data_IF_388768925800
#
_entry.id   IF_388768925800
#
_cell.length_a   1.000
_cell.length_b   1.000
_cell.length_c   1.000
_cell.angle_alpha   90.00
_cell.angle_beta   90.00
_cell.angle_gamma   90.00
#
_symmetry.space_group_name_H-M   'P 1'
#
loop_
_entity.id
_entity.type
_entity.pdbx_description
1 polymer ?
#
# COMPACT_ATOMS: atom_id res chain seq x y z
N UNK A 1 -27.12 6.84 -21.51
CA UNK A 1 -26.08 6.91 -22.32
C UNK A 1 -26.15 7.27 -23.22
N UNK A 2 -25.72 8.51 -23.49
CA UNK A 2 -25.51 9.36 -24.34
C UNK A 2 -25.05 9.20 -26.02
N UNK A 3 -24.98 9.02 -27.23
CA UNK A 3 -24.65 9.29 -28.56
C UNK A 3 -22.81 9.20 -28.32
N UNK A 4 -22.90 10.41 -27.83
CA UNK A 4 -21.34 10.64 -27.10
C UNK A 4 -20.79 9.93 -26.37
N UNK A 5 -21.65 9.41 -25.48
CA UNK A 5 -20.88 8.05 -24.69
C UNK A 5 -20.39 7.31 -24.95
N UNK A 6 -21.69 6.45 -26.06
CA UNK A 6 -21.56 5.20 -26.92
C UNK A 6 -20.33 5.27 -27.91
N UNK A 7 -19.94 6.48 -28.82
CA UNK A 7 -19.22 6.97 -29.71
C UNK A 7 -17.68 6.82 -28.68
N UNK A 8 -17.58 7.20 -27.49
CA UNK A 8 -16.40 7.26 -27.02
C UNK A 8 -15.80 5.93 -26.63
N UNK A 9 -16.56 5.35 -26.25
CA UNK A 9 -16.17 3.56 -26.50
C UNK A 9 -16.14 3.18 -27.15
N UNK A 10 -16.53 3.74 -28.68
CA UNK A 10 -16.42 2.80 -29.62
C UNK A 10 -14.80 3.01 -30.31
N UNK A 11 -13.82 4.43 -29.88
CA UNK A 11 -12.97 4.46 -30.58
C UNK A 11 -11.95 3.96 -29.93
N UNK A 12 -12.53 3.18 -28.88
CA UNK A 12 -11.11 2.16 -27.96
C UNK A 12 -10.36 2.95 -27.28
N UNK A 13 -9.07 1.86 -26.41
CA UNK A 13 -8.66 2.57 -25.54
C UNK A 13 -7.03 2.23 -26.41
N UNK A 14 -5.96 2.92 -25.63
CA UNK A 14 -4.95 2.99 -26.25
C UNK A 14 -4.01 1.86 -24.72
N UNK A 15 -3.40 0.85 -24.61
CA UNK A 15 -2.88 0.27 -23.96
C UNK A 15 -1.52 0.16 -23.90
N UNK A 16 -1.05 1.27 -22.81
CA UNK A 16 0.34 1.75 -22.50
C UNK A 16 1.26 0.58 -21.70
N UNK A 17 2.64 0.17 -21.68
CA UNK A 17 2.95 -0.68 -20.36
C UNK A 17 3.26 0.54 -19.20
N UNK A 18 2.59 -0.36 -18.21
CA UNK A 18 2.84 0.91 -16.86
C UNK A 18 4.46 0.88 -16.80
N UNK A 19 5.39 0.17 -17.34
CA UNK A 19 6.94 0.20 -17.37
C UNK A 19 7.82 1.47 -17.78
N UNK A 20 7.07 1.62 -18.81
CA UNK A 20 7.12 3.10 -20.28
C UNK A 20 6.86 4.12 -18.88
N UNK A 21 5.64 4.26 -18.50
CA UNK A 21 5.61 5.42 -17.80
C UNK A 21 6.28 5.51 -16.72
N UNK A 22 6.60 4.46 -15.90
CA UNK A 22 7.57 4.64 -14.92
C UNK A 22 9.05 4.79 -14.96
N UNK A 23 9.75 4.48 -16.45
CA UNK A 23 10.85 4.57 -16.26
C UNK A 23 11.13 5.37 -17.48
N UNK A 24 10.47 5.69 -18.09
CA UNK A 24 10.91 6.55 -19.97
C UNK A 24 11.90 7.86 -19.13
N UNK A 25 12.18 8.39 -18.31
CA UNK A 25 13.29 9.60 -17.86
C UNK A 25 14.43 8.79 -17.31
N UNK A 26 14.30 7.55 -16.89
CA UNK A 26 15.35 6.95 -16.50
C UNK A 26 16.04 6.49 -18.51
N UNK A 27 15.60 5.94 -19.05
CA UNK A 27 15.83 5.81 -20.27
C UNK A 27 16.42 7.05 -21.38
N UNK A 28 16.15 8.09 -21.06
CA UNK A 28 16.74 9.39 -21.40
C UNK A 28 15.76 9.81 -22.23
N UNK A 29 14.18 9.58 -22.07
CA UNK A 29 13.10 10.32 -22.84
C UNK A 29 12.67 11.42 -22.07
N UNK A 30 12.30 12.39 -22.62
CA UNK A 30 11.38 13.62 -22.40
C UNK A 30 9.87 13.43 -22.19
N UNK A 31 9.34 14.45 -21.37
CA UNK A 31 7.85 14.28 -21.48
C UNK A 31 7.42 14.30 -23.22
N UNK A 32 7.93 15.47 -23.75
CA UNK A 32 7.05 15.54 -24.91
C UNK A 32 7.58 14.15 -25.78
N UNK A 33 8.78 13.39 -25.99
CA UNK A 33 8.91 12.21 -26.56
C UNK A 33 7.87 11.19 -26.09
N UNK A 34 7.64 10.98 -24.73
CA UNK A 34 6.95 10.02 -24.50
C UNK A 34 5.06 10.24 -25.44
N UNK A 35 4.77 11.57 -24.95
CA UNK A 35 3.59 11.78 -26.16
C UNK A 35 3.74 11.49 -27.13
N UNK A 36 4.82 11.26 -28.17
CA UNK A 36 5.18 11.38 -29.42
C UNK A 36 5.16 9.68 -29.49
N UNK A 37 5.55 8.78 -28.41
CA UNK A 37 5.47 7.61 -28.54
C UNK A 37 4.26 6.82 -28.19
N UNK A 38 3.06 7.70 -27.30
CA UNK A 38 1.91 7.30 -26.89
C UNK A 38 0.86 7.24 -28.19
N UNK A 39 1.42 8.51 -29.02
CA UNK A 39 0.31 9.00 -30.35
C UNK A 39 0.97 7.67 -31.37
N UNK A 40 2.64 6.87 -31.48
CA UNK A 40 2.47 5.82 -32.48
C UNK A 40 1.82 4.70 -32.22
N UNK A 41 1.52 4.12 -30.70
CA UNK A 41 0.26 3.38 -29.74
C UNK A 41 -0.65 3.42 -30.66
N UNK A 42 -1.52 4.64 -30.27
CA UNK A 42 -2.49 5.28 -30.62
C UNK A 42 -2.73 4.73 -32.33
N UNK A 43 -2.06 5.72 -33.13
CA UNK A 43 -1.97 5.50 -34.54
C UNK A 43 -1.82 3.90 -34.32
N UNK A 44 -1.28 2.98 -34.51
CA UNK A 44 -0.90 1.58 -34.92
C UNK A 44 -1.97 0.74 -34.83
N UNK A 45 -3.06 1.21 -33.33
CA UNK A 45 -4.45 0.39 -33.27
C UNK A 45 -5.41 1.26 -33.99
N UNK A 46 -5.52 2.35 -34.45
CA UNK A 46 -6.29 2.98 -35.47
C UNK A 46 -6.12 2.19 -36.99
N UNK A 47 -4.77 1.41 -37.32
CA UNK A 47 -4.13 1.07 -38.70
C UNK A 47 -3.42 2.02 -39.06
N UNK A 48 -2.76 2.96 -38.70
CA UNK A 48 -1.86 3.60 -39.27
C UNK A 48 -0.47 3.75 -38.87
N UNK A 49 0.00 2.73 -39.51
CA UNK A 49 1.51 2.09 -38.86
C UNK A 49 2.46 3.33 -39.00
N UNK A 50 2.77 3.93 -39.74
CA UNK A 50 3.12 4.96 -40.26
C UNK A 50 2.75 6.11 -40.63
N UNK A 51 2.17 6.90 -39.08
CA UNK A 51 1.85 8.60 -39.57
C UNK A 51 2.62 8.89 -39.26
N UNK A 52 2.41 10.41 -40.34
CA UNK A 52 3.41 11.54 -40.69
C UNK A 52 2.98 12.70 -39.25
N UNK A 53 4.59 13.63 -39.64
CA UNK A 53 4.14 14.39 -38.04
C UNK A 53 3.24 15.10 -38.52
N UNK A 54 2.68 15.67 -39.58
CA UNK A 54 1.27 16.22 -39.87
C UNK A 54 0.55 15.26 -39.02
N UNK A 55 0.13 14.10 -38.88
CA UNK A 55 -1.25 13.48 -38.71
C UNK A 55 -0.65 13.51 -36.67
N UNK A 56 0.53 13.42 -36.53
CA UNK A 56 0.72 13.28 -34.71
C UNK A 56 0.58 14.80 -34.63
N UNK A 57 0.77 15.55 -35.28
CA UNK A 57 0.79 17.42 -35.03
C UNK A 57 -0.94 17.78 -34.95
N UNK A 58 -1.58 16.71 -35.51
CA UNK A 58 -2.86 17.53 -35.55
C UNK A 58 -3.98 17.05 -34.06
N UNK A 59 -3.12 16.23 -33.85
CA UNK A 59 -3.89 15.42 -32.24
C UNK A 59 -2.83 16.11 -31.27
N UNK A 60 -2.00 16.87 -31.13
CA UNK A 60 -1.14 17.14 -29.77
C UNK A 60 -0.57 18.78 -30.43
N UNK A 61 -0.19 19.88 -29.54
CA UNK A 61 -0.32 20.96 -28.90
C UNK A 61 1.14 20.93 -29.60
N UNK A 62 1.98 20.47 -30.62
CA UNK A 62 3.03 20.22 -31.23
C UNK A 62 3.28 20.98 -32.46
N UNK A 63 4.22 21.63 -33.11
CA UNK A 63 4.59 21.59 -34.49
C UNK A 63 5.19 20.73 -35.26
N UNK A 64 4.54 20.38 -36.55
CA UNK A 64 5.11 19.20 -37.48
C UNK A 64 6.89 19.49 -37.22
N UNK A 65 7.32 20.40 -37.28
CA UNK A 65 9.28 20.42 -37.09
C UNK A 65 9.47 19.77 -35.91
N UNK A 66 8.90 20.03 -34.42
CA UNK A 66 9.23 19.75 -33.36
C UNK A 66 8.83 17.91 -33.60
N UNK A 67 7.95 17.41 -34.08
CA UNK A 67 7.61 15.82 -34.02
C UNK A 67 8.93 15.38 -34.61
N UNK A 68 9.27 15.84 -36.00
CA UNK A 68 9.94 15.46 -36.65
C UNK A 68 11.27 15.53 -36.43
N UNK A 69 11.86 16.37 -35.36
CA UNK A 69 13.05 15.97 -34.43
C UNK A 69 12.89 14.81 -33.42
N UNK A 70 11.97 15.25 -32.96
CA UNK A 70 11.74 13.84 -32.19
C UNK A 70 11.70 12.05 -32.86
N UNK A 71 10.72 12.17 -33.75
CA UNK A 71 10.94 10.95 -34.40
C UNK A 71 11.98 11.09 -34.84
N UNK A 72 13.33 11.48 -35.40
CA UNK A 72 14.43 11.58 -35.84
C UNK A 72 15.20 11.38 -34.91
N UNK A 73 14.86 11.63 -33.31
CA UNK A 73 16.14 11.32 -32.26
C UNK A 73 15.32 10.17 -32.03
N UNK A 74 14.08 9.63 -31.93
CA UNK A 74 13.90 8.39 -31.66
C UNK A 74 14.74 7.17 -31.85
N UNK A 75 14.16 7.31 -33.47
CA UNK A 75 15.27 6.36 -34.75
C UNK A 75 16.62 6.67 -34.43
N UNK A 76 17.45 7.76 -34.28
CA UNK A 76 19.13 7.55 -34.20
C UNK A 76 19.35 6.94 -32.43
N UNK A 77 19.09 6.95 -31.57
CA UNK A 77 18.50 6.57 -30.68
C UNK A 77 18.27 5.34 -30.20
N UNK A 78 17.61 4.62 -31.55
CA UNK A 78 17.15 3.19 -31.12
C UNK A 78 15.57 3.40 -30.55
N UNK A 79 14.73 3.39 -30.10
CA UNK A 79 14.14 3.75 -29.34
C UNK A 79 13.01 3.26 -30.46
N UNK A 80 12.77 3.71 -31.56
CA UNK A 80 12.21 2.81 -32.48
C UNK A 80 13.19 2.66 -33.60
N UNK A 81 12.36 2.17 -34.98
CA UNK A 81 13.09 1.44 -36.24
C UNK A 81 11.95 1.57 -37.52
N UNK A 82 12.28 1.37 -37.94
CA UNK A 82 11.37 1.02 -39.92
C UNK A 82 11.63 -0.70 -39.63
N UNK A 83 10.36 -0.84 -40.07
CA UNK A 83 10.13 -2.55 -40.64
C UNK A 83 10.72 -2.84 -41.33
N UNK A 84 10.77 -4.03 -41.77
CA UNK A 84 11.90 -4.86 -42.83
C UNK A 84 11.13 -3.87 -44.25
N UNK A 85 9.97 -3.88 -44.39
CA UNK A 85 9.00 -3.19 -45.23
C UNK A 85 8.72 -1.57 -45.22
N UNK A 86 9.63 -0.96 -44.33
CA UNK A 86 9.36 0.21 -44.28
C UNK A 86 8.49 1.16 -43.93
N UNK A 87 6.97 -0.01 -44.02
CA UNK A 87 5.93 0.48 -43.79
C UNK A 87 5.52 1.08 -42.47
N UNK A 88 6.07 0.52 -41.20
CA UNK A 88 5.70 0.95 -40.08
C UNK A 88 7.12 1.07 -39.26
N UNK A 89 6.66 1.89 -38.22
CA UNK A 89 7.62 2.28 -37.16
C UNK A 89 7.10 0.61 -36.01
N UNK A 90 8.72 0.10 -35.89
CA UNK A 90 9.03 -0.63 -34.33
C UNK A 90 9.10 -0.10 -33.47
N UNK A 91 8.36 -0.61 -32.26
CA UNK A 91 8.97 0.01 -31.11
C UNK A 91 9.82 -0.94 -30.32
N UNK A 92 10.34 -2.01 -30.94
CA UNK A 92 10.64 -3.32 -30.06
C UNK A 92 11.97 -2.74 -29.61
N UNK A 93 12.81 -1.52 -29.69
CA UNK A 93 13.88 -0.88 -29.77
C UNK A 93 13.89 0.10 -28.26
N UNK A 94 12.35 0.19 -28.26
CA UNK A 94 11.94 0.73 -26.62
C UNK A 94 12.06 0.08 -25.72
N UNK A 95 11.09 -1.19 -26.23
CA UNK A 95 10.81 -2.36 -24.84
C UNK A 95 11.99 -3.06 -24.92
N UNK A 96 13.82 -3.05 -25.53
CA UNK A 96 14.96 -3.65 -25.32
C UNK A 96 15.19 -2.74 -24.49
N UNK A 97 15.06 -1.76 -24.27
CA UNK A 97 15.69 -0.48 -23.72
C UNK A 97 15.27 0.08 -22.33
N UNK A 98 13.95 -0.26 -22.20
CA UNK A 98 12.68 -0.24 -20.76
C UNK A 98 13.12 -1.75 -19.97
N UNK A 99 13.78 -3.08 -20.75
CA UNK A 99 13.79 -3.88 -20.44
C UNK A 99 15.47 -4.44 -19.75
N UNK A 100 16.17 -3.84 -20.68
CA UNK A 100 17.44 -3.70 -20.49
C UNK A 100 18.59 -2.66 -19.88
N UNK A 101 17.68 -1.24 -19.55
CA UNK A 101 17.34 -0.07 -18.30
C UNK A 101 17.46 -1.16 -17.22
N UNK A 102 17.28 -2.27 -16.93
CA UNK A 102 16.83 -3.09 -15.95
C UNK A 102 17.68 -4.06 -15.35
N UNK A 103 18.78 -3.48 -14.37
CA UNK A 103 19.76 -3.49 -13.46
C UNK A 103 18.96 -2.47 -12.69
N UNK A 104 17.31 -2.96 -12.26
CA UNK A 104 16.71 -2.51 -11.12
C UNK A 104 17.56 -2.29 -10.16
N UNK A 105 18.38 -1.42 -10.09
CA UNK A 105 19.30 -0.95 -8.72
C UNK A 105 18.14 -0.24 -7.56
N UNK A 106 18.08 -1.54 -6.84
CA UNK A 106 17.39 -1.27 -5.51
C UNK A 106 16.89 0.09 -4.69
N UNK A 107 17.67 1.05 -5.45
CA UNK A 107 18.64 2.37 -4.63
C UNK A 107 17.65 3.44 -5.89
N UNK A 108 18.20 2.71 -6.57
CA UNK A 108 17.21 4.67 -7.17
C UNK A 108 15.92 4.94 -7.41
N UNK A 109 15.33 4.52 -6.29
CA UNK A 109 13.44 4.09 -6.23
C UNK A 109 13.19 5.08 -4.84
N UNK A 110 13.78 6.50 -4.83
CA UNK A 110 13.36 7.52 -3.91
C UNK A 110 11.67 7.99 -4.07
N UNK A 111 11.14 7.76 -5.28
CA UNK A 111 9.96 8.34 -5.43
C UNK A 111 9.19 6.69 -5.56
N UNK A 112 10.07 5.88 -5.86
CA UNK A 112 9.36 4.33 -6.25
C UNK A 112 9.11 3.87 -4.66
N UNK A 113 10.21 4.15 -3.48
CA UNK A 113 10.23 4.09 -2.09
C UNK A 113 7.97 4.31 -1.42
N UNK A 114 8.18 5.72 -2.11
CA UNK A 114 7.01 5.90 -1.12
C UNK A 114 5.62 5.22 -1.78
N UNK A 115 6.00 5.20 -3.40
CA UNK A 115 4.79 4.64 -4.24
C UNK A 115 4.43 2.88 -3.39
N UNK A 116 5.73 2.48 -3.55
CA UNK A 116 6.27 0.76 -3.06
C UNK A 116 5.52 1.00 -1.51
N UNK A 117 5.75 1.84 -0.91
CA UNK A 117 5.57 1.25 0.91
C UNK A 117 3.69 1.85 1.00
N UNK A 118 3.16 2.90 0.49
CA UNK A 118 1.99 2.64 -0.66
C UNK A 118 1.12 1.61 -1.08
N UNK A 119 1.72 1.19 -1.75
CA UNK A 119 1.33 -0.25 -2.13
C UNK A 119 1.43 -0.79 -1.50
N UNK A 120 2.38 -1.40 -0.34
CA UNK A 120 2.11 -2.63 0.78
C UNK A 120 1.14 -1.80 1.81
N UNK A 121 1.40 -0.71 2.38
CA UNK A 121 0.30 -0.20 3.44
C UNK A 121 -1.02 -0.85 2.50
N UNK A 122 -1.67 -0.25 1.40
CA UNK A 122 -2.52 -0.56 0.16
C UNK A 122 -2.81 -2.23 0.79
N UNK A 123 -1.89 -2.57 0.19
CA UNK A 123 -2.15 -4.77 0.70
C UNK A 123 -2.37 -4.73 1.83
N UNK A 124 -1.23 -4.29 2.76
CA UNK A 124 -1.96 -4.72 4.53
C UNK A 124 -3.38 -4.37 4.61
N UNK A 125 -3.86 -3.14 4.38
CA UNK A 125 -5.27 -2.88 4.32
C UNK A 125 -5.95 -3.71 4.39
N UNK A 126 -5.90 -4.11 2.55
CA UNK A 126 -6.91 -5.60 2.04
C UNK A 126 -7.00 -6.50 2.41
N UNK A 127 -5.76 -6.78 3.55
CA UNK A 127 -5.47 -8.00 4.12
C UNK A 127 -6.45 -8.05 5.47
N UNK A 128 -6.30 -7.04 6.11
CA UNK A 128 -6.89 -6.63 7.39
C UNK A 128 -8.74 -6.61 7.11
N UNK A 129 -8.59 -5.96 5.90
CA UNK A 129 -10.24 -6.17 5.81
C UNK A 129 -11.07 -7.23 5.43
N UNK A 130 -10.26 -7.61 4.77
CA UNK A 130 -11.08 -9.13 4.42
C UNK A 130 -11.03 -10.09 5.76
N UNK A 131 -9.57 -10.16 6.47
CA UNK A 131 -9.87 -11.22 7.33
C UNK A 131 -10.98 -10.46 8.69
N UNK A 132 -11.05 -9.51 8.92
CA UNK A 132 -12.43 -9.09 9.41
C UNK A 132 -13.56 -8.52 8.72
N UNK A 133 -13.58 -9.44 8.04
CA UNK A 133 -14.99 -9.16 7.03
C UNK A 133 -16.26 -8.02 6.77
N UNK A 134 -15.11 -6.70 7.02
CA UNK A 134 -15.56 -5.46 6.93
C UNK A 134 -14.54 -4.57 6.97
N UNK A 135 -15.23 -3.02 6.37
CA UNK A 135 -14.19 -2.32 5.90
C UNK A 135 -13.55 -2.15 7.43
N UNK A 136 -12.21 -0.76 7.56
CA UNK A 136 -11.22 -0.89 8.45
C UNK A 136 -12.22 0.56 8.69
N UNK A 137 -12.13 1.54 10.00
CA UNK A 137 -12.27 2.60 10.16
C UNK A 137 -11.18 3.45 10.06
N UNK A 138 -11.55 4.70 10.35
CA UNK A 138 -9.79 5.81 10.37
C UNK A 138 -9.09 5.33 11.17
N UNK A 139 -9.43 4.63 12.86
CA UNK A 139 -8.89 5.01 13.77
C UNK A 139 -8.10 3.87 13.61
N UNK A 140 -8.45 2.74 12.98
CA UNK A 140 -8.14 1.70 13.08
C UNK A 140 -7.16 1.52 12.16
N UNK A 141 -7.18 2.43 10.47
CA UNK A 141 -5.99 2.21 9.45
C UNK A 141 -4.79 3.51 10.50
N UNK A 142 -5.34 4.37 11.08
CA UNK A 142 -4.51 4.94 11.81
C UNK A 142 -3.32 3.94 12.61
N UNK A 143 -3.71 3.51 13.09
CA UNK A 143 -3.50 2.46 14.36
C UNK A 143 -2.44 1.22 13.94
N UNK A 144 -2.80 0.50 12.50
CA UNK A 144 -1.86 -0.08 11.77
C UNK A 144 -0.67 0.89 11.06
N UNK A 145 -1.19 2.13 10.64
CA UNK A 145 -0.17 2.84 10.23
C UNK A 145 1.09 3.10 10.73
N UNK A 146 0.69 3.22 12.47
CA UNK A 146 1.66 3.83 13.49
C UNK A 146 2.31 2.59 14.02
N UNK A 147 2.18 1.07 13.68
CA UNK A 147 2.48 -0.17 14.15
C UNK A 147 4.07 -0.05 13.05
N UNK A 148 3.78 0.43 11.74
CA UNK A 148 4.70 0.27 10.70
C UNK A 148 5.50 1.61 10.75
N UNK A 149 5.15 2.83 11.11
CA UNK A 149 5.95 4.19 11.17
C UNK A 149 6.35 4.46 12.26
N UNK A 150 5.88 4.19 13.86
CA UNK A 150 6.21 4.47 15.08
C UNK A 150 6.79 3.49 15.36
N UNK A 151 6.31 2.29 15.49
CA UNK A 151 6.93 0.58 16.10
C UNK A 151 8.10 0.06 15.27
N UNK A 152 8.10 0.79 13.88
CA UNK A 152 8.74 0.49 12.88
C UNK A 152 8.42 -1.64 13.20
N UNK A 153 7.76 -1.72 12.52
CA UNK A 153 7.41 -3.33 12.27
C UNK A 153 7.66 -3.94 10.82
N UNK A 154 7.98 -5.00 10.58
CA UNK A 154 7.87 -5.08 9.19
C UNK A 154 6.64 -5.58 8.48
N UNK A 155 5.99 -5.02 7.56
CA UNK A 155 4.50 -5.55 6.94
C UNK A 155 4.18 -6.92 7.22
N UNK A 156 5.32 -7.60 7.00
CA UNK A 156 5.21 -9.26 6.83
C UNK A 156 5.09 -9.60 8.27
N UNK A 157 5.76 -9.12 9.50
CA UNK A 157 5.36 -9.58 10.79
C UNK A 157 3.83 -9.44 11.20
N UNK A 158 3.23 -8.02 10.90
CA UNK A 158 2.04 -7.09 10.80
C UNK A 158 1.03 -8.56 10.34
N UNK A 159 1.51 -8.77 9.48
CA UNK A 159 0.27 -9.84 8.50
C UNK A 159 0.19 -11.34 9.22
N UNK A 160 1.96 -11.85 9.45
CA UNK A 160 2.01 -12.92 10.31
C UNK A 160 0.73 -12.49 12.39
N UNK A 161 0.98 -11.59 12.58
CA UNK A 161 0.49 -11.35 13.91
C UNK A 161 -0.94 -11.40 13.11
N UNK A 162 -1.73 -10.40 12.56
CA UNK A 162 -3.16 -10.73 11.80
C UNK A 162 -3.38 -12.84 12.08
N UNK A 163 -2.84 -13.41 11.44
CA UNK A 163 -2.90 -14.79 10.91
C UNK A 163 -3.17 -15.51 11.95
N UNK A 164 -2.47 -15.31 13.26
CA UNK A 164 -2.61 -15.53 14.71
C UNK A 164 -3.58 -15.63 15.44
N UNK A 165 -4.00 -13.75 15.33
CA UNK A 165 -5.38 -13.85 15.73
C UNK A 165 -6.86 -14.45 15.26
N UNK A 166 -6.44 -14.63 13.78
CA UNK A 166 -7.33 -15.44 12.83
C UNK A 166 -7.30 -16.49 13.60
N UNK A 167 -6.21 -17.34 13.82
CA UNK A 167 -6.50 -18.34 13.99
C UNK A 167 -6.84 -18.89 15.48
N UNK A 168 -6.58 -17.82 16.28
CA UNK A 168 -7.39 -17.74 17.68
C UNK A 168 -8.46 -17.47 17.84
N UNK A 169 -9.26 -17.12 16.36
CA UNK A 169 -10.74 -16.40 16.60
C UNK A 169 -10.72 -15.09 17.50
N UNK A 170 -9.63 -14.36 17.46
CA UNK A 170 -9.99 -13.01 18.06
C UNK A 170 -9.40 -12.01 17.32
N UNK A 171 -10.14 -11.53 16.59
CA UNK A 171 -9.67 -10.84 15.68
C UNK A 171 -10.30 -9.12 16.43
N UNK A 172 -9.01 -8.55 16.88
CA UNK A 172 -9.47 -7.47 17.47
C UNK A 172 -7.89 -6.47 17.68
N UNK A 173 -7.17 -5.63 16.94
CA UNK A 173 -6.59 -4.69 17.17
C UNK A 173 -5.65 -4.46 18.13
N UNK A 174 -6.21 -4.78 19.29
CA UNK A 174 -5.29 -4.25 20.42
C UNK A 174 -5.12 -6.37 21.04
N UNK A 175 -5.41 -6.90 20.76
CA UNK A 175 -4.90 -8.37 20.85
C UNK A 175 -3.80 -8.19 19.47
N UNK A 176 -4.07 -7.76 17.93
CA UNK A 176 -2.74 -7.96 17.68
C UNK A 176 -1.70 -7.20 18.02
N UNK A 177 -2.24 -6.10 18.47
CA UNK A 177 -1.13 -5.19 18.56
C UNK A 177 -0.37 -5.89 20.13
N UNK A 178 -0.98 -6.82 20.57
CA UNK A 178 0.25 -7.55 22.24
C UNK A 178 0.92 -8.43 21.92
N UNK A 179 0.30 -9.36 20.75
CA UNK A 179 1.50 -9.99 19.70
C UNK A 179 2.58 -9.40 19.65
N UNK A 180 2.04 -8.49 18.63
CA UNK A 180 3.61 -7.26 17.99
C UNK A 180 4.30 -7.12 19.28
N UNK A 181 4.08 -6.14 20.25
CA UNK A 181 4.65 -6.07 21.61
C UNK A 181 5.28 -7.03 22.01
N UNK A 182 5.36 -8.41 22.32
CA UNK A 182 5.39 -9.33 22.49
C UNK A 182 6.21 -9.83 22.18
N UNK A 183 6.40 -9.88 21.14
CA UNK A 183 7.56 -10.31 19.86
C UNK A 183 8.84 -9.39 19.65
N UNK A 184 8.20 -8.17 19.61
CA UNK A 184 9.16 -6.68 19.98
C UNK A 184 10.14 -6.93 21.48
N UNK A 185 9.30 -7.58 22.28
CA UNK A 185 9.90 -7.84 23.59
C UNK A 185 11.14 -8.92 23.46
N UNK A 186 10.65 -10.03 22.70
CA UNK A 186 11.71 -11.23 22.73
C UNK A 186 12.48 -10.90 21.38
N UNK A 187 12.92 -9.99 21.00
CA UNK A 187 13.74 -9.84 19.54
C UNK A 187 12.98 -10.68 18.44
N UNK A 188 12.16 -11.03 18.17
CA UNK A 188 11.35 -11.51 17.16
C UNK A 188 11.37 -10.92 16.14
N UNK A 189 12.17 -10.70 15.20
CA UNK A 189 12.38 -9.89 14.41
C UNK A 189 12.04 -10.16 12.63
N UNK A 190 11.91 -11.45 12.21
CA UNK A 190 11.47 -12.57 11.10
C UNK A 190 9.97 -13.36 11.20
N UNK A 191 9.66 -13.07 9.91
CA UNK A 191 8.30 -13.80 9.66
C UNK A 191 8.77 -15.74 10.34
N UNK A 192 9.82 -16.14 10.01
CA UNK A 192 9.73 -17.66 11.01
C UNK A 192 10.44 -18.28 12.01
N UNK A 193 10.46 -17.01 13.19
CA UNK A 193 10.87 -17.04 14.24
C UNK A 193 9.60 -16.35 15.05
N UNK A 194 8.70 -15.35 14.58
CA UNK A 194 7.12 -15.28 14.83
C UNK A 194 6.24 -16.45 14.56
N UNK A 195 6.24 -17.15 13.41
CA UNK A 195 5.63 -18.58 13.05
C UNK A 195 6.27 -19.60 14.11
N UNK A 196 7.97 -20.11 14.44
CA UNK A 196 7.71 -20.92 15.16
C UNK A 196 7.39 -20.54 16.96
N UNK A 197 7.35 -19.16 17.30
CA UNK A 197 6.54 -18.61 18.29
C UNK A 197 5.40 -18.96 18.84
N UNK A 198 4.48 -19.23 17.34
CA UNK A 198 3.22 -19.08 17.04
C UNK A 198 2.86 -20.86 17.41
N UNK A 199 3.42 -21.75 16.66
CA UNK A 199 3.51 -23.28 17.55
C UNK A 199 3.80 -23.50 18.65
N UNK A 200 5.31 -22.87 19.56
CA UNK A 200 5.32 -23.25 20.60
C UNK A 200 4.26 -22.42 22.06
N UNK A 201 3.22 -21.36 21.24
CA UNK A 201 2.06 -21.12 22.23
C UNK A 201 1.18 -21.82 22.28
N UNK A 202 0.43 -22.68 20.72
CA UNK A 202 -0.16 -23.20 20.68
C UNK A 202 -0.22 -25.26 21.20
N UNK A 203 1.53 -25.26 21.47
CA UNK A 203 1.51 -26.69 22.52
C UNK A 203 1.66 -26.52 23.58
N UNK A 204 1.48 -24.85 24.59
CA UNK A 204 1.46 -25.21 25.66
C UNK A 204 0.06 -24.85 25.90
N UNK A 205 -1.01 -24.53 25.36
CA UNK A 205 -2.10 -24.14 25.24
C UNK A 205 -2.64 -25.73 24.84
N UNK A 206 -2.78 -26.53 24.08
CA UNK A 206 -3.50 -27.60 23.61
C UNK A 206 -3.34 -28.61 24.84
N UNK A 207 -2.58 -28.41 26.21
CA UNK A 207 -2.22 -29.68 26.60
C UNK A 207 -2.56 -29.69 27.68
N UNK A 208 -3.52 -28.32 27.92
CA UNK A 208 -4.51 -27.60 29.34
C UNK A 208 -5.82 -28.42 29.05
N UNK A 209 -6.09 -29.47 28.78
CA UNK A 209 -7.33 -29.69 28.67
C UNK A 209 -8.28 -30.04 29.83
N UNK A 210 -9.16 -28.67 30.44
CA UNK A 210 -9.53 -28.29 31.53
C UNK A 210 -10.23 -30.27 32.09
N UNK A 211 -9.73 -30.04 33.10
CA UNK A 211 -10.28 -30.76 34.38
C UNK A 211 -9.80 -30.28 35.44
N UNK A 212 -10.26 -29.15 36.22
CA UNK A 212 -9.92 -28.43 37.43
C UNK A 212 -11.28 -27.37 38.03
N UNK A 213 -12.04 -27.82 38.01
CA UNK A 213 -12.74 -27.15 39.00
C UNK A 213 -12.30 -26.46 40.06
N UNK A 214 -12.02 -25.24 39.87
CA UNK A 214 -11.75 -24.07 41.40
C UNK A 214 -12.78 -23.18 41.27
N UNK A 215 -13.63 -23.36 41.78
CA UNK A 215 -14.57 -22.34 43.31
C UNK A 215 -13.70 -21.75 43.64
N UNK A 216 -14.18 -20.28 42.87
CA UNK A 216 -13.78 -19.24 43.32
C UNK A 216 -14.52 -18.99 45.00
N UNK A 217 -14.30 -18.71 45.67
CA UNK A 217 -14.72 -18.87 47.31
C UNK A 217 -14.86 -17.26 47.09
N UNK A 218 -15.65 -16.51 47.40
CA UNK A 218 -16.44 -14.94 47.90
C UNK A 218 -16.31 -15.19 49.17
N UNK A 219 -15.40 -14.50 49.90
CA UNK A 219 -15.44 -13.63 50.96
C UNK A 219 -16.31 -12.73 51.16
N UNK A 220 -17.00 -12.70 52.36
CA UNK A 220 -17.56 -11.33 52.26
C UNK A 220 -17.40 -10.00 52.61
N UNK A 221 -17.57 -8.85 51.94
CA UNK A 221 -17.52 -7.37 52.55
C UNK A 221 -18.87 -7.33 53.56
N UNK A 222 -18.78 -7.04 54.92
CA UNK A 222 -19.89 -6.93 55.68
C UNK A 222 -19.80 -4.80 55.41
N UNK A 223 -21.09 -4.56 54.74
CA UNK A 223 -21.76 -3.20 55.04
C UNK A 223 -20.80 -2.30 55.70
N UNK A 224 -21.20 -0.62 55.69
CA UNK A 224 -22.35 0.11 55.71
C UNK A 224 -21.44 1.15 54.78
N UNK A 225 -22.96 1.82 53.61
CA UNK A 225 -22.79 3.21 53.43
C UNK A 225 -24.40 3.59 53.36
N UNK A 226 -25.02 3.81 54.75
CA UNK A 226 -27.00 4.65 54.14
C UNK A 226 -26.53 6.11 54.96
N UNK A 227 -26.60 6.93 54.02
CA UNK A 227 -26.98 8.48 54.92
C UNK A 227 -27.84 8.26 55.94
N UNK A 228 -28.08 9.07 57.08
CA UNK A 228 -28.87 9.95 57.83
C UNK A 228 -28.29 10.70 58.61
N UNK A 229 -28.05 12.62 58.37
CA UNK A 229 -28.30 13.54 58.87
C UNK A 229 -28.47 13.55 60.40
N UNK A 230 -27.59 14.63 60.92
CA UNK A 230 -27.91 15.64 62.01
C UNK A 230 -27.02 16.49 62.07
N UNK A 231 -27.09 17.80 61.86
CA UNK A 231 -26.98 19.07 62.01
C UNK A 231 -26.60 19.71 63.00
N UNK A 232 -26.25 20.71 63.77
CA UNK A 232 -24.95 20.96 64.70
C UNK A 232 -25.02 20.99 65.85
N UNK A 233 -23.98 21.64 66.83
CA UNK A 233 -23.93 22.23 67.80
C UNK A 233 -22.42 22.39 68.72
N UNK A 234 -21.51 23.68 68.26
CA UNK A 234 -21.19 24.63 69.11
C UNK A 234 -20.67 23.99 70.22
N UNK A 235 -19.03 24.45 70.79
CA UNK A 235 -18.62 25.22 72.04
C UNK A 235 -17.23 25.00 71.69
N UNK A 236 -16.68 26.50 71.23
CA UNK A 236 -16.23 27.90 72.73
C UNK A 236 -14.71 27.20 72.83
N UNK A 237 -13.77 28.16 72.97
CA UNK A 237 -12.47 28.11 73.12
C UNK A 237 -11.23 27.82 72.77
N UNK A 238 -10.72 29.17 72.03
CA UNK A 238 -10.00 30.22 73.00
C UNK A 238 -8.48 30.28 72.45
N UNK A 239 -8.15 30.51 71.43
CA UNK A 239 -6.95 31.84 71.71
C UNK A 239 -5.47 31.19 71.82
N UNK A 240 -4.29 31.68 71.17
CA UNK A 240 -4.29 33.05 70.62
C UNK A 240 -2.69 33.00 69.90
N UNK A 241 -2.16 33.59 69.20
CA UNK A 241 -1.43 34.92 69.13
C UNK A 241 0.24 33.86 68.70
N UNK A 242 1.09 34.75 68.28
CA UNK A 242 1.53 35.45 66.96
C UNK A 242 1.81 34.65 66.01
#
# INVERSE_FOLDING_TARGET
MDEDEKQFFAEGNVDIPTRLLRNYHQIGLSNEDLIVVIQLFAFSREGIKLPSSELISARTNFSQNSIQRILEKLLKHKFISFSMNNDAYDLSGLIEKLVGGGRVDPNSLSADKSLSQLGTQKRLYQTFQREFGRMLTPMELQTISEWLKKDQFSPDLVVTALNQAVNAQILNLRYIEKILLNWKHNNVQTKEQAEADNLQHRQRYSGDSFEGKQEFKRKPSSSSGSENIKIPLKKIGEEKNL
#
